data_IF_268724867797
#
_entry.id   IF_268724867797
#
_cell.length_a   1.000
_cell.length_b   1.000
_cell.length_c   1.000
_cell.angle_alpha   90.00
_cell.angle_beta   90.00
_cell.angle_gamma   90.00
#
_symmetry.space_group_name_H-M   'P 1'
#
loop_
_entity.id
_entity.type
_entity.pdbx_description
1 polymer ?
#
# COMPACT_ATOMS: atom_id res chain seq x y z
N UNK A 1 -6.34 2.55 84.81
CA UNK A 1 -4.89 1.81 85.09
C UNK A 1 -4.32 0.36 84.52
N UNK A 2 -3.94 0.73 83.62
CA UNK A 2 -2.20 -0.45 84.07
C UNK A 2 -2.56 -1.54 83.93
N UNK A 3 -2.30 -2.64 83.32
CA UNK A 3 -0.89 -3.06 82.00
C UNK A 3 -1.64 -4.04 81.32
N UNK A 4 -0.45 -4.07 79.93
CA UNK A 4 -0.36 -5.42 79.38
C UNK A 4 0.46 -4.59 78.32
N UNK A 5 1.88 -4.49 78.13
CA UNK A 5 2.62 -5.25 78.02
C UNK A 5 3.17 -5.47 76.31
N UNK A 6 4.02 -5.27 75.96
CA UNK A 6 5.06 -5.31 74.42
C UNK A 6 5.32 -6.86 74.30
N UNK A 7 5.06 -6.88 72.95
CA UNK A 7 6.20 -7.73 72.16
C UNK A 7 6.12 -6.81 70.51
N UNK A 8 6.99 -6.44 70.13
CA UNK A 8 8.32 -6.50 69.68
C UNK A 8 8.01 -7.63 68.15
N UNK A 9 7.94 -6.32 66.97
CA UNK A 9 8.81 -6.38 65.63
C UNK A 9 9.11 -7.04 65.09
N UNK A 10 8.71 -7.53 63.78
CA UNK A 10 9.05 -7.95 62.58
C UNK A 10 8.35 -7.03 61.16
N UNK A 11 8.51 -6.26 61.50
CA UNK A 11 8.50 -5.48 60.26
C UNK A 11 9.93 -6.14 58.74
N UNK A 12 9.61 -7.29 58.50
CA UNK A 12 10.48 -7.53 57.12
C UNK A 12 9.63 -6.56 55.94
N UNK A 13 10.14 -5.42 55.74
CA UNK A 13 10.00 -4.75 54.90
C UNK A 13 10.61 -4.81 53.39
N UNK A 14 9.91 -5.58 52.69
CA UNK A 14 10.29 -6.28 51.02
C UNK A 14 10.18 -4.80 50.57
N UNK A 15 11.49 -4.13 50.33
CA UNK A 15 11.19 -3.18 49.11
C UNK A 15 10.48 -3.69 47.81
N UNK A 16 9.21 -3.29 47.91
CA UNK A 16 8.67 -3.47 46.66
C UNK A 16 9.12 -2.28 45.59
N UNK A 17 10.11 -2.74 44.69
CA UNK A 17 10.65 -2.07 43.38
C UNK A 17 9.60 -1.90 42.23
N UNK A 18 8.97 -1.07 42.73
CA UNK A 18 8.30 -0.43 41.39
C UNK A 18 9.37 -0.38 40.52
N UNK A 19 9.53 -0.98 39.58
CA UNK A 19 10.23 -0.68 38.38
C UNK A 19 9.35 0.07 37.53
N UNK A 20 9.48 1.57 37.52
CA UNK A 20 9.38 2.83 37.11
C UNK A 20 9.93 2.51 35.76
N UNK A 21 9.34 1.34 34.35
CA UNK A 21 10.10 1.35 33.21
C UNK A 21 9.52 2.51 32.71
N UNK A 22 10.25 3.24 32.48
CA UNK A 22 10.15 4.71 32.08
C UNK A 22 10.11 4.00 30.28
N UNK A 23 8.93 3.41 29.83
CA UNK A 23 8.29 3.69 28.52
C UNK A 23 7.63 4.99 28.36
N UNK A 24 8.51 5.88 27.47
CA UNK A 24 8.20 7.15 27.54
C UNK A 24 7.09 6.85 26.52
N UNK A 25 5.71 7.49 27.17
CA UNK A 25 4.74 7.23 25.84
C UNK A 25 5.26 7.56 24.36
N UNK A 26 4.72 7.07 23.70
CA UNK A 26 5.03 7.18 21.94
C UNK A 26 4.65 8.60 21.68
N UNK A 27 5.59 9.52 20.97
CA UNK A 27 5.03 10.89 21.45
C UNK A 27 3.68 10.35 20.14
N UNK A 28 3.10 11.20 20.58
CA UNK A 28 1.44 11.07 19.23
C UNK A 28 2.01 12.04 18.08
N UNK A 29 1.71 11.14 17.01
CA UNK A 29 2.05 12.46 16.04
C UNK A 29 1.24 13.51 15.81
N UNK A 30 1.48 14.81 15.67
CA UNK A 30 0.63 16.02 15.61
C UNK A 30 0.02 15.85 14.41
N UNK A 31 -1.51 16.62 14.45
CA UNK A 31 -2.61 16.42 13.49
C UNK A 31 -1.85 17.03 11.87
N UNK A 32 -0.91 18.16 12.27
CA UNK A 32 -0.12 18.46 10.91
C UNK A 32 0.98 17.13 10.46
N UNK A 33 0.91 16.37 11.08
CA UNK A 33 1.95 15.37 10.87
C UNK A 33 1.44 14.29 10.01
N UNK A 34 0.51 13.93 10.99
CA UNK A 34 -1.14 12.89 10.09
C UNK A 34 -1.12 13.21 8.60
N UNK A 35 -1.58 14.49 8.37
CA UNK A 35 -2.00 15.51 7.16
C UNK A 35 -0.75 14.90 6.24
N UNK A 36 0.54 15.49 6.59
CA UNK A 36 1.43 15.31 5.36
C UNK A 36 1.59 13.99 4.99
N UNK A 37 1.59 12.92 5.94
CA UNK A 37 1.78 11.51 5.80
C UNK A 37 0.51 11.34 4.83
N UNK A 38 -0.50 11.81 4.86
CA UNK A 38 -1.82 11.28 3.62
C UNK A 38 -1.34 11.55 2.28
N UNK A 39 -0.55 12.61 1.95
CA UNK A 39 0.31 12.71 0.53
C UNK A 39 0.98 11.77 0.05
N UNK A 40 1.22 11.27 1.16
CA UNK A 40 2.58 10.08 0.22
C UNK A 40 1.48 9.26 -0.18
N UNK A 41 -0.23 9.15 -0.30
CA UNK A 41 -0.77 8.46 -1.45
C UNK A 41 -1.27 9.12 -2.43
N UNK A 42 -0.68 10.34 -2.79
CA UNK A 42 -0.75 11.13 -4.06
C UNK A 42 0.65 10.87 -4.68
N UNK A 43 1.63 11.42 -3.44
CA UNK A 43 3.45 11.83 -4.14
C UNK A 43 3.71 9.81 -4.76
N UNK A 44 3.17 9.11 -4.09
CA UNK A 44 4.32 7.32 -4.56
C UNK A 44 3.12 7.11 -6.14
N UNK A 45 1.91 7.19 -6.26
CA UNK A 45 1.52 7.08 -7.98
C UNK A 45 1.45 7.99 -8.61
N UNK A 46 2.35 9.01 -8.19
CA UNK A 46 2.70 10.53 -9.59
C UNK A 46 4.45 10.21 -9.50
N UNK A 47 5.06 9.63 -8.49
CA UNK A 47 6.36 9.48 -9.11
C UNK A 47 6.27 7.77 -9.85
N UNK A 48 5.86 6.77 -9.20
CA UNK A 48 5.37 5.42 -9.80
C UNK A 48 5.10 5.93 -11.25
N UNK A 49 4.18 6.59 -11.91
CA UNK A 49 3.69 6.49 -12.96
C UNK A 49 4.76 7.44 -13.95
N UNK A 50 5.17 8.46 -12.98
CA UNK A 50 6.01 9.25 -14.29
C UNK A 50 7.51 8.37 -14.46
N UNK A 51 7.73 7.54 -13.26
CA UNK A 51 8.46 6.19 -13.46
C UNK A 51 8.15 5.45 -15.20
N UNK A 52 7.55 5.18 -14.73
CA UNK A 52 6.93 4.00 -15.79
C UNK A 52 6.78 4.69 -16.96
N UNK A 53 5.87 5.73 -17.36
CA UNK A 53 5.66 6.39 -18.53
C UNK A 53 7.34 6.74 -19.07
N UNK A 54 8.25 7.43 -18.05
CA UNK A 54 9.59 8.19 -18.91
C UNK A 54 9.99 6.54 -19.31
N UNK A 55 10.36 5.57 -18.32
CA UNK A 55 11.13 4.50 -18.71
C UNK A 55 10.46 3.82 -20.05
N UNK A 56 9.28 3.83 -19.44
CA UNK A 56 8.56 2.98 -21.38
C UNK A 56 8.90 3.25 -22.32
N UNK A 57 9.18 4.79 -22.58
CA UNK A 57 9.96 5.39 -23.74
C UNK A 57 11.28 5.47 -23.78
N UNK A 58 12.22 5.39 -22.55
CA UNK A 58 13.90 4.93 -22.95
C UNK A 58 14.22 4.01 -23.25
N UNK A 59 13.36 2.46 -22.84
CA UNK A 59 13.91 1.13 -22.48
C UNK A 59 14.12 0.75 -24.17
N UNK A 60 15.12 0.26 -24.36
CA UNK A 60 15.71 -0.49 -25.54
C UNK A 60 14.74 -1.80 -24.88
N UNK A 61 13.84 -2.82 -24.04
CA UNK A 61 14.21 -3.75 -24.12
C UNK A 61 14.67 -4.46 -22.66
N UNK A 62 14.35 -5.86 -22.67
CA UNK A 62 14.99 -6.75 -21.59
C UNK A 62 14.82 -7.77 -22.18
N UNK A 63 15.82 -8.63 -21.52
CA UNK A 63 15.94 -10.28 -21.16
C UNK A 63 15.46 -11.19 -20.70
N UNK A 64 14.21 -11.68 -20.63
CA UNK A 64 13.77 -12.41 -19.43
C UNK A 64 13.37 -14.18 -19.63
N UNK A 65 13.60 -14.85 -18.99
CA UNK A 65 13.64 -15.75 -19.17
C UNK A 65 14.81 -16.79 -20.08
N UNK A 66 15.59 -16.10 -20.00
CA UNK A 66 16.72 -16.36 -21.08
C UNK A 66 16.06 -15.98 -22.61
N UNK A 67 14.95 -15.02 -22.81
CA UNK A 67 14.50 -14.89 -24.48
C UNK A 67 14.97 -13.34 -24.03
N UNK A 68 15.08 -12.45 -25.02
CA UNK A 68 15.37 -11.17 -25.58
C UNK A 68 14.03 -10.42 -26.02
N UNK A 69 13.74 -9.83 -25.30
CA UNK A 69 12.15 -9.01 -25.55
C UNK A 69 12.63 -7.39 -26.08
N UNK A 70 12.77 -6.89 -27.48
CA UNK A 70 13.36 -5.68 -27.82
C UNK A 70 12.71 -5.43 -29.18
N UNK A 71 11.99 -3.72 -29.17
CA UNK A 71 12.18 -2.77 -28.19
C UNK A 71 10.84 -2.89 -26.97
N UNK A 72 11.17 -2.32 -25.85
CA UNK A 72 10.20 -1.59 -25.07
C UNK A 72 8.51 -1.29 -25.81
N UNK A 73 7.47 -2.12 -25.70
CA UNK A 73 6.06 -1.82 -25.82
C UNK A 73 5.61 -1.29 -24.88
N UNK A 74 4.68 -0.72 -24.71
CA UNK A 74 4.07 -0.25 -24.13
C UNK A 74 2.25 -0.97 -23.83
N UNK A 75 2.08 -1.06 -24.78
CA UNK A 75 0.69 -1.57 -25.03
C UNK A 75 0.89 -3.29 -24.37
N UNK A 76 2.09 -4.07 -25.15
CA UNK A 76 2.36 -5.06 -25.01
C UNK A 76 2.71 -5.76 -23.52
N UNK A 77 4.02 -5.18 -23.51
CA UNK A 77 4.90 -5.51 -22.35
C UNK A 77 4.66 -4.90 -20.99
N UNK A 78 4.20 -5.41 -19.94
CA UNK A 78 3.83 -5.13 -18.30
C UNK A 78 5.32 -3.77 -18.34
N UNK A 79 4.55 -3.33 -16.93
CA UNK A 79 5.19 -1.71 -15.81
C UNK A 79 6.57 -3.19 -15.46
N UNK A 80 5.88 -4.50 -14.61
CA UNK A 80 7.33 -5.18 -14.25
C UNK A 80 8.35 -5.56 -15.26
N UNK A 81 8.15 -5.50 -16.93
CA UNK A 81 8.77 -5.96 -17.58
C UNK A 81 9.83 -4.74 -17.59
N UNK A 82 9.44 -3.51 -17.51
CA UNK A 82 10.54 -2.31 -17.01
C UNK A 82 11.52 -2.50 -15.67
N UNK A 83 11.12 -3.48 -15.11
CA UNK A 83 11.83 -4.20 -13.87
C UNK A 83 13.08 -4.43 -14.06
N UNK A 84 13.49 -4.74 -15.56
CA UNK A 84 14.35 -5.85 -16.18
C UNK A 84 15.31 -5.22 -16.85
N UNK A 85 16.63 -5.97 -17.11
CA UNK A 85 17.69 -4.89 -18.02
C UNK A 85 18.05 -3.61 -17.46
N UNK A 86 18.24 -2.88 -18.39
CA UNK A 86 18.78 -1.20 -18.06
C UNK A 86 18.10 -0.61 -17.53
N UNK A 87 16.76 -0.26 -17.57
CA UNK A 87 15.76 0.42 -16.74
C UNK A 87 15.26 -0.11 -15.06
N UNK A 88 15.73 -1.69 -14.82
CA UNK A 88 15.27 -2.18 -13.77
C UNK A 88 16.34 -1.28 -12.55
N UNK A 89 16.91 -0.75 -11.99
CA UNK A 89 17.50 0.03 -11.06
C UNK A 89 16.27 1.33 -10.91
N UNK A 90 15.91 1.57 -12.11
CA UNK A 90 15.24 2.74 -11.62
C UNK A 90 13.44 2.33 -11.16
N UNK A 91 13.02 1.52 -12.43
CA UNK A 91 11.87 1.13 -12.20
C UNK A 91 11.71 0.25 -10.69
N UNK A 92 12.45 -0.52 -10.16
CA UNK A 92 12.31 -1.49 -8.89
C UNK A 92 12.67 -0.30 -7.87
N UNK A 93 13.22 0.27 -7.97
CA UNK A 93 13.34 1.71 -7.26
C UNK A 93 12.09 2.24 -6.99
N UNK A 94 11.72 2.57 -7.93
CA UNK A 94 9.79 3.76 -8.32
C UNK A 94 8.67 2.98 -7.72
N UNK A 95 8.89 1.26 -7.55
CA UNK A 95 7.79 0.44 -6.92
C UNK A 95 8.15 0.17 -6.22
N UNK A 96 9.13 0.01 -5.10
CA UNK A 96 9.43 0.57 -3.57
C UNK A 96 9.33 1.55 -3.00
N UNK A 97 9.06 2.77 -3.54
CA UNK A 97 9.11 4.32 -3.21
C UNK A 97 8.18 4.46 -3.09
N UNK A 98 7.06 4.29 -4.40
CA UNK A 98 5.77 3.83 -4.31
C UNK A 98 4.88 3.33 -3.13
N UNK A 99 5.19 2.03 -2.72
CA UNK A 99 4.80 1.08 -1.94
C UNK A 99 5.32 2.08 -0.31
N UNK A 100 6.10 2.59 -0.32
CA UNK A 100 6.59 3.21 1.11
C UNK A 100 5.88 4.66 1.24
N UNK A 101 5.72 5.52 0.26
CA UNK A 101 4.89 6.44 0.21
C UNK A 101 3.56 6.04 0.14
N UNK A 102 2.95 4.83 -0.43
CA UNK A 102 1.40 4.55 -0.07
C UNK A 102 1.22 4.12 0.96
N UNK A 103 2.42 3.37 1.93
CA UNK A 103 2.05 2.69 3.41
C UNK A 103 1.69 3.92 4.28
N UNK A 104 2.81 4.91 4.11
CA UNK A 104 2.47 6.31 5.00
C UNK A 104 1.09 7.19 4.80
N UNK A 105 0.53 6.79 3.16
CA UNK A 105 -0.25 7.84 3.11
C UNK A 105 -1.74 6.95 3.57
N UNK A 106 -1.93 5.47 3.71
CA UNK A 106 -2.69 4.73 4.48
C UNK A 106 -2.88 5.08 5.52
N UNK A 107 -1.41 5.05 6.57
CA UNK A 107 -1.52 5.68 7.80
C UNK A 107 -2.52 6.91 7.87
N UNK A 108 -1.48 8.20 7.37
CA UNK A 108 -1.52 9.41 7.29
C UNK A 108 -3.66 9.31 7.17
N UNK A 109 -4.18 8.62 6.20
CA UNK A 109 -5.32 8.92 5.90
C UNK A 109 -6.61 8.23 6.72
N UNK A 110 -6.09 7.07 7.67
CA UNK A 110 -6.98 7.09 8.22
C UNK A 110 -6.96 7.12 9.92
N UNK A 111 -5.76 7.46 10.25
CA UNK A 111 -5.42 7.90 11.24
C UNK A 111 -5.89 9.62 11.44
N UNK A 112 -6.19 10.16 10.55
CA UNK A 112 -6.93 11.80 10.38
C UNK A 112 -8.27 11.54 10.27
N UNK A 113 -8.83 10.41 10.32
CA UNK A 113 -10.20 10.12 10.56
C UNK A 113 -10.96 10.24 11.77
N UNK A 114 -11.12 10.92 12.61
CA UNK A 114 -11.10 11.10 14.04
C UNK A 114 -12.36 9.91 14.15
N UNK A 115 -13.53 10.45 13.27
CA UNK A 115 -15.00 9.89 14.22
C UNK A 115 -14.89 8.41 13.67
N UNK A 116 -13.85 7.79 13.26
CA UNK A 116 -13.75 5.87 13.16
C UNK A 116 -13.29 5.62 14.48
N UNK A 117 -14.03 4.65 15.15
CA UNK A 117 -13.63 4.06 16.46
C UNK A 117 -11.93 3.29 15.63
N UNK A 118 -11.93 2.56 16.95
CA UNK A 118 -10.03 2.21 16.53
C UNK A 118 -9.86 1.02 15.84
N UNK A 119 -11.14 0.22 15.83
CA UNK A 119 -10.95 -1.38 15.19
C UNK A 119 -10.90 -0.70 14.07
N UNK A 120 -11.80 -0.31 13.51
CA UNK A 120 -12.71 0.33 11.89
C UNK A 120 -11.33 1.13 11.61
N UNK A 121 -10.56 1.86 11.99
CA UNK A 121 -9.79 2.53 11.81
C UNK A 121 -8.14 1.65 11.27
N UNK A 122 -7.92 0.60 12.16
CA UNK A 122 -7.00 -0.20 11.96
C UNK A 122 -7.28 -0.85 10.89
N UNK A 123 -8.19 -1.61 10.74
CA UNK A 123 -8.90 -2.69 9.59
C UNK A 123 -8.62 -1.98 8.03
N UNK A 124 -9.31 -0.58 8.18
CA UNK A 124 -8.93 -0.09 7.19
C UNK A 124 -7.69 0.34 6.70
N UNK A 125 -6.54 0.51 7.62
CA UNK A 125 -5.46 0.69 7.53
C UNK A 125 -4.45 -0.53 7.23
N UNK A 126 -4.85 -1.98 7.74
CA UNK A 126 -4.12 -2.53 7.57
C UNK A 126 -4.43 -3.40 6.08
N UNK A 127 -6.00 -3.41 5.52
CA UNK A 127 -6.47 -3.92 4.66
C UNK A 127 -5.83 -2.79 3.14
N UNK A 128 -5.80 -1.17 3.37
CA UNK A 128 -5.01 -0.43 2.60
C UNK A 128 -3.91 -0.70 2.36
N UNK A 129 -2.96 -1.31 3.32
CA UNK A 129 -1.31 -1.40 3.15
C UNK A 129 -1.31 -3.02 2.89
N UNK A 130 -2.19 -3.39 2.22
CA UNK A 130 -1.35 -4.45 1.51
C UNK A 130 -0.65 -4.58 0.35
N UNK A 131 -2.13 -3.19 -0.34
CA UNK A 131 -0.96 -3.01 -1.61
C UNK A 131 0.33 -2.49 -1.98
N UNK A 132 0.09 -1.13 -1.23
CA UNK A 132 1.72 -0.85 -0.95
C UNK A 132 2.61 -2.02 -0.30
N UNK A 133 2.55 -3.14 0.26
CA UNK A 133 3.15 -3.90 0.69
C UNK A 133 3.78 -4.58 -0.95
N UNK A 134 2.39 -5.08 -1.33
CA UNK A 134 2.50 -5.43 -2.92
C UNK A 134 3.48 -4.89 -3.85
N UNK A 135 3.36 -3.55 -3.90
CA UNK A 135 4.36 -2.69 -4.25
C UNK A 135 5.42 -2.83 -4.55
N UNK A 136 6.07 -2.75 -2.89
CA UNK A 136 7.51 -3.24 -2.65
C UNK A 136 8.00 -4.30 -3.03
N UNK A 137 6.92 -5.46 -2.59
CA UNK A 137 7.70 -7.01 -3.43
C UNK A 137 7.77 -7.16 -4.53
N UNK A 138 7.29 -6.69 -5.45
CA UNK A 138 7.22 -6.74 -6.84
C UNK A 138 8.32 -5.93 -7.05
N UNK A 139 9.06 -4.55 -6.62
CA UNK A 139 10.34 -3.51 -6.53
C UNK A 139 11.23 -4.93 -6.42
N UNK A 140 11.19 -5.19 -5.27
CA UNK A 140 12.15 -6.58 -4.41
C UNK A 140 12.51 -7.50 -5.41
N UNK A 141 11.53 -8.28 -5.99
CA UNK A 141 11.43 -9.51 -6.58
C UNK A 141 11.11 -9.30 -7.85
N UNK A 142 11.53 -9.11 -9.05
CA UNK A 142 11.54 -8.83 -10.31
C UNK A 142 11.07 -10.37 -10.88
N UNK A 143 10.18 -9.48 -12.54
CA UNK A 143 9.19 -11.14 -12.89
C UNK A 143 9.91 -12.47 -13.15
N UNK A 144 11.40 -12.00 -13.02
CA UNK A 144 12.04 -13.32 -12.83
C UNK A 144 11.96 -13.99 -11.70
N UNK A 145 11.99 -13.73 -10.74
CA UNK A 145 11.63 -13.76 -9.73
C UNK A 145 10.08 -14.38 -9.31
N UNK A 146 9.88 -15.15 -10.65
CA UNK A 146 7.81 -14.93 -10.91
C UNK A 146 6.76 -15.33 -9.59
N UNK A 147 7.39 -16.67 -9.05
CA UNK A 147 6.57 -16.74 -7.70
C UNK A 147 6.43 -15.34 -6.86
N UNK A 148 7.55 -14.93 -6.06
CA UNK A 148 7.22 -14.05 -5.14
C UNK A 148 6.94 -12.58 -5.76
N UNK A 149 7.55 -12.15 -6.90
CA UNK A 149 6.45 -11.26 -7.95
C UNK A 149 4.88 -11.35 -8.12
N UNK A 150 4.55 -12.25 -8.26
CA UNK A 150 3.20 -13.06 -8.50
C UNK A 150 2.55 -12.47 -7.43
N UNK A 151 3.06 -13.17 -5.98
CA UNK A 151 2.45 -12.75 -4.98
C UNK A 151 2.12 -10.90 -4.50
N UNK A 152 3.62 -10.87 -4.70
CA UNK A 152 3.72 -9.22 -4.74
C UNK A 152 2.60 -8.58 -5.75
N UNK A 153 2.45 -8.76 -6.75
CA UNK A 153 1.35 -7.94 -7.63
C UNK A 153 -0.25 -8.29 -7.09
N UNK A 154 -0.19 -9.61 -6.93
CA UNK A 154 -1.76 -10.35 -6.41
C UNK A 154 -1.85 -9.18 -4.56
N UNK A 155 -1.23 -8.85 -3.60
CA UNK A 155 -1.19 -8.27 -2.82
C UNK A 155 -1.92 -6.84 -3.66
N UNK A 156 -0.71 -5.84 -4.25
CA UNK A 156 -0.55 -4.94 -4.86
C UNK A 156 -2.03 -4.42 -5.18
N UNK A 157 -2.72 -5.79 -5.95
CA UNK A 157 -3.70 -5.46 -7.32
C UNK A 157 -5.18 -5.78 -6.95
N UNK A 158 -4.68 -7.23 -6.74
CA UNK A 158 -5.84 -7.99 -5.84
C UNK A 158 -6.66 -7.80 -4.75
N UNK A 159 -6.15 -7.56 -3.75
CA UNK A 159 -6.54 -6.69 -2.36
C UNK A 159 -7.07 -5.86 -2.28
N UNK A 160 -6.92 -4.55 -3.21
CA UNK A 160 -8.05 -3.71 -3.39
C UNK A 160 -9.56 -4.27 -3.51
N UNK A 161 -9.54 -5.34 -4.56
CA UNK A 161 -10.90 -5.68 -4.67
C UNK A 161 -12.05 -5.94 -3.19
N UNK A 162 -11.12 -6.58 -2.49
CA UNK A 162 -11.72 -6.86 -1.06
C UNK A 162 -11.66 -5.59 0.07
N UNK A 163 -10.59 -4.84 -0.03
CA UNK A 163 -10.12 -4.21 0.69
C UNK A 163 -11.43 -2.78 0.59
N UNK A 164 -11.06 -2.53 -1.03
CA UNK A 164 -12.70 -1.29 -1.20
C UNK A 164 -13.93 -1.63 -0.91
N UNK A 165 -14.00 -2.76 -0.41
CA UNK A 165 -15.58 -3.09 -0.65
C UNK A 165 -16.13 -2.97 1.22
N UNK A 166 -14.70 -3.41 2.25
CA UNK A 166 -14.94 -3.13 3.71
C UNK A 166 -14.37 -1.50 4.32
N UNK A 167 -13.89 -0.99 3.43
CA UNK A 167 -13.23 0.33 3.58
C UNK A 167 -14.48 1.24 2.97
N UNK A 168 -15.23 0.88 2.19
CA UNK A 168 -16.06 1.41 1.41
C UNK A 168 -17.27 1.51 2.52
N UNK A 169 -17.27 0.12 2.75
CA UNK A 169 -18.55 -0.14 3.93
C UNK A 169 -18.40 0.61 5.26
N UNK A 170 -17.44 0.63 5.79
CA UNK A 170 -17.04 1.55 6.82
C UNK A 170 -16.95 2.99 6.93
N UNK A 171 -16.03 3.27 5.81
CA UNK A 171 -16.41 5.04 5.52
C UNK A 171 -17.75 5.66 5.18
N UNK A 172 -18.77 4.75 4.74
CA UNK A 172 -20.25 4.64 4.91
C UNK A 172 -20.93 5.71 6.29
N UNK A 173 -20.44 4.82 7.27
CA UNK A 173 -20.33 5.05 8.31
C UNK A 173 -20.08 6.64 8.87
N UNK A 174 -18.93 7.15 8.34
CA UNK A 174 -18.55 8.50 8.66
C UNK A 174 -19.46 9.63 7.86
N UNK A 175 -20.20 10.54 8.19
CA UNK A 175 -20.79 11.49 7.33
C UNK A 175 -19.69 12.29 6.44
N UNK A 176 -18.81 12.63 6.94
CA UNK A 176 -18.05 13.22 5.58
C UNK A 176 -17.22 12.60 4.65
N UNK A 177 -17.25 11.17 4.66
CA UNK A 177 -16.75 10.46 4.04
C UNK A 177 -17.95 9.17 3.00
N UNK A 178 -19.26 9.86 3.82
CA UNK A 178 -20.26 8.68 3.11
C UNK A 178 -19.86 8.45 1.50
N UNK A 179 -20.14 9.65 0.85
CA UNK A 179 -19.87 9.61 -0.81
C UNK A 179 -18.82 9.01 -1.33
N UNK A 180 -18.08 9.31 -0.77
CA UNK A 180 -16.32 8.36 -0.98
C UNK A 180 -16.41 6.73 -0.74
N UNK A 181 -16.97 6.36 0.70
CA UNK A 181 -17.58 5.18 0.45
C UNK A 181 -18.05 4.32 -0.11
N UNK A 182 -19.57 4.74 -0.78
CA UNK A 182 -19.67 4.83 -1.93
C UNK A 182 -19.14 4.30 -3.23
N UNK A 183 -18.23 5.49 -3.65
CA UNK A 183 -17.83 5.20 -4.66
C UNK A 183 -16.49 4.15 -4.62
N UNK A 184 -16.07 3.79 -3.43
CA UNK A 184 -14.98 2.41 -3.41
C UNK A 184 -15.87 1.15 -3.50
N UNK A 185 -17.31 0.80 -2.90
CA UNK A 185 -17.74 -0.21 -3.59
C UNK A 185 -18.21 -0.21 -4.74
N UNK A 186 -18.53 0.78 -5.63
CA UNK A 186 -17.84 0.89 -7.24
C UNK A 186 -16.77 0.44 -7.79
N UNK A 187 -15.73 0.83 -7.38
CA UNK A 187 -14.50 0.35 -7.65
C UNK A 187 -13.84 -0.86 -7.33
N UNK A 188 -14.42 -1.71 -6.36
CA UNK A 188 -14.37 -3.14 -5.95
C UNK A 188 -14.76 -3.96 -7.61
N UNK A 189 -16.21 -3.62 -7.70
CA UNK A 189 -16.16 -4.57 -8.97
C UNK A 189 -15.64 -4.27 -10.28
N UNK A 190 -15.07 -2.89 -10.51
CA UNK A 190 -14.35 -2.08 -11.79
C UNK A 190 -12.73 -2.81 -11.65
N UNK A 191 -12.15 -2.46 -10.05
CA UNK A 191 -10.99 -3.20 -9.88
C UNK A 191 -11.02 -4.52 -10.43
N UNK A 192 -12.15 -5.71 -9.79
CA UNK A 192 -12.08 -6.95 -9.88
C UNK A 192 -12.34 -7.43 -12.05
N UNK A 193 -13.22 -6.77 -12.60
CA UNK A 193 -13.00 -6.58 -13.91
C UNK A 193 -11.75 -6.32 -14.61
N UNK A 194 -11.12 -5.04 -14.36
CA UNK A 194 -9.85 -4.87 -14.66
C UNK A 194 -8.73 -5.83 -14.75
N UNK A 195 -9.06 -6.54 -13.22
CA UNK A 195 -8.19 -7.89 -13.11
C UNK A 195 -7.87 -8.82 -13.83
N UNK A 196 -9.28 -9.49 -13.73
CA UNK A 196 -9.99 -10.19 -14.83
C UNK A 196 -9.37 -10.03 -16.19
N UNK A 197 -9.55 -9.19 -16.69
CA UNK A 197 -8.85 -8.73 -18.01
C UNK A 197 -8.09 -8.83 -18.16
N UNK A 198 -6.89 -8.08 -17.27
CA UNK A 198 -5.51 -8.36 -17.25
C UNK A 198 -4.97 -9.55 -17.25
N UNK A 199 -5.49 -10.63 -16.60
CA UNK A 199 -5.45 -11.97 -16.56
C UNK A 199 -5.53 -13.38 -18.08
N UNK A 200 -7.22 -12.36 -18.24
CA UNK A 200 -7.16 -13.20 -19.76
C UNK A 200 -6.05 -12.29 -20.83
N UNK A 201 -6.13 -11.55 -20.72
CA UNK A 201 -4.69 -10.98 -21.79
C UNK A 201 -3.27 -11.11 -21.56
N UNK A 202 -2.62 -11.35 -20.31
CA UNK A 202 -1.88 -11.71 -20.04
C UNK A 202 -1.06 -13.14 -20.38
N UNK A 203 -0.21 -12.95 -20.76
CA UNK A 203 0.61 -14.42 -21.44
C UNK A 203 1.98 -14.38 -21.40
N UNK A 204 2.51 -15.73 -20.35
CA UNK A 204 3.61 -15.60 -19.91
C UNK A 204 4.52 -16.08 -21.09
N UNK A 205 3.87 -15.99 -22.35
CA UNK A 205 5.04 -16.73 -23.57
C UNK A 205 5.80 -15.31 -24.68
N UNK A 206 6.41 -15.50 -25.18
CA UNK A 206 7.54 -14.78 -26.21
C UNK A 206 6.20 -13.96 -26.77
N UNK A 207 5.25 -14.76 -27.84
CA UNK A 207 4.34 -14.48 -28.14
C UNK A 207 3.67 -12.90 -27.61
N UNK A 208 3.29 -13.75 -26.19
CA UNK A 208 1.87 -12.76 -25.51
C UNK A 208 2.44 -11.29 -25.21
N UNK A 209 4.33 -11.28 -24.92
CA UNK A 209 4.56 -10.09 -24.46
C UNK A 209 5.30 -9.35 -25.66
N UNK A 210 5.32 -10.17 -27.19
CA UNK A 210 5.56 -8.98 -27.98
C UNK A 210 4.25 -8.36 -28.74
N UNK A 211 3.25 -9.35 -28.85
CA UNK A 211 1.95 -8.63 -29.27
C UNK A 211 0.60 -8.79 -28.74
N UNK A 212 0.79 -9.57 -27.46
CA UNK A 212 -0.76 -9.04 -26.91
C UNK A 212 -0.57 -7.42 -26.42
N UNK A 213 -1.69 -7.62 -25.51
CA UNK A 213 -2.16 -6.16 -24.66
C UNK A 213 -1.93 -6.11 -23.19
N UNK A 214 -1.59 -7.14 -23.11
CA UNK A 214 -0.96 -7.28 -21.45
C UNK A 214 -0.41 -5.91 -20.43
N UNK A 215 0.26 -5.45 -21.73
CA UNK A 215 0.67 -4.12 -20.78
C UNK A 215 -0.25 -3.21 -20.78
N UNK A 216 -1.54 -2.63 -21.56
CA UNK A 216 -2.14 -1.68 -21.59
C UNK A 216 -2.91 -2.63 -20.30
N UNK A 217 -3.68 -3.71 -20.46
CA UNK A 217 -4.63 -3.82 -19.47
C UNK A 217 -4.23 -3.67 -18.13
N UNK A 218 -2.37 -4.27 -17.60
CA UNK A 218 -1.86 -3.75 -16.51
C UNK A 218 -2.20 -2.18 -15.91
N UNK A 219 -1.38 -1.24 -17.25
CA UNK A 219 -1.30 -0.34 -16.86
C UNK A 219 -2.67 0.92 -16.42
N UNK A 220 -3.43 0.47 -17.12
CA UNK A 220 -5.79 0.51 -16.50
C UNK A 220 -5.39 0.36 -15.53
N UNK A 221 -5.47 -0.86 -15.09
CA UNK A 221 -5.83 -1.08 -13.74
C UNK A 221 -4.68 -0.65 -12.96
N UNK A 222 -3.24 -0.34 -12.93
CA UNK A 222 -2.51 -0.23 -11.84
C UNK A 222 -3.19 1.44 -11.36
N UNK A 223 -3.62 2.24 -12.51
CA UNK A 223 -3.71 3.65 -12.60
C UNK A 223 -5.34 3.92 -11.85
N UNK A 224 -5.99 2.65 -12.38
CA UNK A 224 -7.38 2.86 -11.63
C UNK A 224 -7.45 2.97 -10.08
N UNK A 225 -6.35 1.50 -9.61
CA UNK A 225 -5.96 1.42 -8.07
C UNK A 225 -5.91 2.37 -7.77
N UNK A 226 -4.85 3.09 -7.97
CA UNK A 226 -3.64 4.23 -7.89
C UNK A 226 -4.54 5.70 -7.64
N UNK A 227 -5.49 5.56 -8.79
CA UNK A 227 -6.09 7.04 -8.37
C UNK A 227 -7.27 6.70 -7.29
N UNK A 228 -7.65 5.69 -6.75
CA UNK A 228 -8.25 5.74 -5.62
C UNK A 228 -7.40 6.13 -4.15
N UNK A 229 -6.16 5.71 -4.25
CA UNK A 229 -5.01 5.83 -2.95
C UNK A 229 -5.12 7.57 -3.38
N UNK A 230 -4.49 8.22 -4.86
CA UNK A 230 -4.65 9.75 -4.43
C UNK A 230 -6.33 10.36 -4.11
N UNK A 231 -7.03 9.79 -4.55
CA UNK A 231 -8.54 10.42 -4.12
C UNK A 231 -8.46 10.31 -2.48
N UNK A 232 -8.35 9.54 -2.08
CA UNK A 232 -8.32 9.39 -0.51
C UNK A 232 -7.04 10.11 -0.04
N UNK A 233 -6.12 9.95 -0.55
CA UNK A 233 -4.80 10.99 0.24
C UNK A 233 -5.34 12.42 -0.12
N UNK A 234 -5.77 12.90 -1.14
CA UNK A 234 -6.09 14.19 -1.14
C UNK A 234 -7.21 14.73 -0.50
N UNK A 235 -8.22 13.96 -0.77
CA UNK A 235 -9.48 13.86 0.34
C UNK A 235 -8.87 14.46 2.12
N UNK A 236 -8.06 13.62 2.53
CA UNK A 236 -7.81 13.52 3.75
C UNK A 236 -7.18 14.89 3.79
N UNK A 237 -5.75 14.92 3.14
CA UNK A 237 -5.10 16.17 3.55
C UNK A 237 -5.90 17.57 2.90
N UNK A 238 -6.94 18.08 2.20
CA UNK A 238 -7.87 19.01 1.91
C UNK A 238 -8.21 19.40 3.25
N UNK A 239 -9.05 18.51 3.90
CA UNK A 239 -9.72 18.58 4.94
C UNK A 239 -9.38 18.76 6.59
N UNK A 240 -9.76 20.10 7.14
CA UNK A 240 -9.67 20.02 8.62
C UNK A 240 -11.10 19.92 9.15
#
# INVERSE_FOLDING_TARGET
MKTSLHHANDDAATPVLIGEGFAKPAVQASPEAIRWLALGAVAGPVLFTLAWVVLGFLSPGYTAWGTRIAPYSPISQGISGLGLGITAPFMNTAFVLCGLFLLAGAVGIFQGIREMGALARWSCTVLLALSPLGMAVDGIFTLESFLPHMVGFLLGIASPVLSFVVIGLLLRRVQRWRRFGSWLLLASPLTLVLLVLFFLTFSPTVAGTQTGVAGLTERILAVEVQAWFVAMGWLAFRRR
#
